data_IF_063335608968
#
_entry.id   IF_063335608968
#
_cell.length_a   1.000
_cell.length_b   1.000
_cell.length_c   1.000
_cell.angle_alpha   90.00
_cell.angle_beta   90.00
_cell.angle_gamma   90.00
#
_symmetry.space_group_name_H-M   'P 1'
#
loop_
_entity.id
_entity.type
_entity.pdbx_description
1 polymer ?
#
# COMPACT_ATOMS: atom_id res chain seq x y z
N UNK A 1 11.61 12.60 -27.56
CA UNK A 1 10.30 12.97 -28.09
C UNK A 1 9.90 11.36 -29.06
N UNK A 2 10.34 10.84 -29.64
CA UNK A 2 9.42 9.55 -30.05
C UNK A 2 8.83 8.64 -29.02
N UNK A 3 9.20 8.84 -27.80
CA UNK A 3 8.77 7.89 -26.80
C UNK A 3 7.07 8.27 -26.55
N UNK A 4 6.73 9.66 -26.33
CA UNK A 4 5.62 9.74 -26.35
C UNK A 4 3.94 9.28 -27.44
N UNK A 5 4.82 9.10 -28.71
CA UNK A 5 3.83 9.56 -29.89
C UNK A 5 3.71 8.00 -29.42
N UNK A 6 4.20 6.40 -29.69
CA UNK A 6 3.88 5.43 -29.52
C UNK A 6 2.61 4.68 -28.18
N UNK A 7 2.51 5.78 -27.00
CA UNK A 7 1.61 5.29 -26.33
C UNK A 7 0.66 5.93 -26.56
N UNK A 8 0.22 6.41 -27.79
CA UNK A 8 -1.38 6.96 -27.97
C UNK A 8 -1.76 5.91 -28.89
N UNK A 9 -1.03 5.32 -29.79
CA UNK A 9 -1.51 4.23 -30.91
C UNK A 9 -2.06 2.81 -30.77
N UNK A 10 -1.73 2.47 -29.63
CA UNK A 10 -2.30 1.11 -29.04
C UNK A 10 -4.08 0.76 -28.36
N UNK A 11 -4.14 2.50 -27.98
CA UNK A 11 -5.79 2.46 -27.19
C UNK A 11 -6.48 2.43 -28.27
N UNK A 12 -7.10 1.20 -28.66
CA UNK A 12 -8.32 0.73 -29.85
C UNK A 12 -9.26 1.76 -29.22
N UNK A 13 -10.03 2.55 -29.95
CA UNK A 13 -11.16 2.96 -29.45
C UNK A 13 -11.99 2.55 -28.47
N UNK A 14 -12.48 1.15 -28.75
CA UNK A 14 -12.71 0.42 -27.13
C UNK A 14 -12.44 0.28 -26.02
N UNK A 15 -11.31 0.64 -25.77
CA UNK A 15 -10.62 0.86 -24.41
C UNK A 15 -10.90 1.85 -24.03
N UNK A 16 -10.85 3.11 -24.40
CA UNK A 16 -10.79 4.27 -24.36
C UNK A 16 -12.95 4.65 -23.62
N UNK A 17 -13.66 3.70 -24.21
CA UNK A 17 -15.37 4.01 -24.04
C UNK A 17 -15.14 3.00 -23.33
N UNK A 18 -14.71 2.11 -22.91
CA UNK A 18 -14.45 1.35 -21.23
C UNK A 18 -13.79 1.86 -20.28
N UNK A 19 -13.30 2.75 -20.36
CA UNK A 19 -12.36 3.56 -19.26
C UNK A 19 -13.47 4.68 -19.27
N UNK A 20 -13.86 5.42 -19.68
CA UNK A 20 -14.80 6.44 -20.12
C UNK A 20 -16.15 6.02 -19.16
N UNK A 21 -16.46 4.83 -19.72
CA UNK A 21 -17.95 3.93 -18.73
C UNK A 21 -17.74 3.81 -17.44
N UNK A 22 -16.26 2.99 -17.35
CA UNK A 22 -15.68 3.20 -15.35
C UNK A 22 -15.70 4.76 -14.93
N UNK A 23 -15.16 5.64 -15.49
CA UNK A 23 -14.84 6.70 -14.75
C UNK A 23 -16.18 7.70 -14.43
N UNK A 24 -17.10 7.34 -15.73
CA UNK A 24 -18.82 8.17 -15.36
C UNK A 24 -19.25 7.37 -14.74
N UNK A 25 -19.25 6.11 -13.91
CA UNK A 25 -19.61 4.92 -13.58
C UNK A 25 -19.30 5.09 -11.69
N UNK A 26 -18.22 5.47 -11.71
CA UNK A 26 -17.74 5.94 -10.24
C UNK A 26 -17.97 7.00 -10.18
N UNK A 27 -17.96 8.17 -10.61
CA UNK A 27 -18.15 10.15 -10.71
C UNK A 27 -20.06 10.11 -10.19
N UNK A 28 -20.78 9.22 -10.89
CA UNK A 28 -22.23 8.91 -10.74
C UNK A 28 -22.45 8.43 -9.40
N UNK A 29 -21.54 7.57 -8.97
CA UNK A 29 -21.49 6.66 -7.34
C UNK A 29 -20.94 7.52 -6.30
N UNK A 30 -20.33 8.53 -6.69
CA UNK A 30 -19.18 9.36 -5.54
C UNK A 30 -20.19 10.64 -5.57
N UNK A 31 -21.14 11.06 -6.74
CA UNK A 31 -22.23 12.33 -6.85
C UNK A 31 -23.22 11.54 -5.94
N UNK A 32 -23.86 10.57 -5.96
CA UNK A 32 -24.96 10.33 -5.42
C UNK A 32 -24.59 10.33 -3.82
N UNK A 33 -23.52 9.45 -3.71
CA UNK A 33 -23.09 9.58 -2.22
C UNK A 33 -22.97 10.74 -1.53
N UNK A 34 -22.27 11.44 -2.35
CA UNK A 34 -22.43 13.60 -1.89
C UNK A 34 -23.97 13.87 -1.99
N UNK A 35 -24.59 13.86 -2.79
CA UNK A 35 -25.93 14.73 -2.60
C UNK A 35 -27.21 13.76 -1.14
N UNK A 36 -26.10 12.57 -1.13
CA UNK A 36 -27.29 12.11 -0.33
C UNK A 36 -27.15 11.74 0.69
N UNK A 37 -26.14 12.43 1.32
CA UNK A 37 -25.34 12.57 2.91
C UNK A 37 -26.13 13.11 3.79
N UNK A 38 -27.03 13.43 3.71
CA UNK A 38 -27.76 13.88 5.01
C UNK A 38 -29.27 13.42 5.15
N UNK A 39 -29.80 12.33 4.45
CA UNK A 39 -31.07 11.81 4.86
C UNK A 39 -31.55 10.22 4.76
N UNK A 40 -30.39 9.56 4.68
CA UNK A 40 -30.39 7.96 4.40
C UNK A 40 -29.05 7.51 5.00
N UNK A 41 -30.51 6.00 6.09
CA UNK A 41 -29.36 5.33 6.43
C UNK A 41 -27.79 4.79 6.25
N UNK A 42 -26.71 4.39 6.63
CA UNK A 42 -25.84 4.35 6.78
C UNK A 42 -25.21 2.88 5.54
N UNK A 43 -26.16 1.78 6.33
CA UNK A 43 -25.98 0.92 5.65
C UNK A 43 -26.58 0.35 3.97
N UNK A 44 -27.55 1.24 3.81
CA UNK A 44 -28.07 1.05 2.64
C UNK A 44 -27.05 1.88 1.82
N UNK A 45 -26.38 3.20 2.03
CA UNK A 45 -25.32 3.83 1.46
C UNK A 45 -24.27 3.00 0.97
N UNK A 46 -23.64 2.25 2.47
CA UNK A 46 -22.26 1.35 2.30
C UNK A 46 -22.38 0.25 0.71
N UNK A 47 -23.94 -0.48 0.98
CA UNK A 47 -24.10 -1.62 0.30
C UNK A 47 -24.51 -0.83 -1.60
N UNK A 48 -24.65 0.16 -1.55
CA UNK A 48 -25.03 0.32 -2.78
C UNK A 48 -23.84 1.14 -3.45
N UNK A 49 -22.99 1.76 -2.85
CA UNK A 49 -21.39 1.79 -2.80
C UNK A 49 -20.40 0.59 -3.39
N UNK A 50 -20.74 -0.32 -2.60
CA UNK A 50 -19.86 -1.24 -2.55
C UNK A 50 -20.65 -2.44 -3.94
N UNK A 51 -21.68 -2.18 -4.22
CA UNK A 51 -22.14 -2.95 -5.43
C UNK A 51 -21.66 -2.40 -6.73
N UNK A 52 -21.82 -0.65 -6.82
CA UNK A 52 -20.78 0.15 -7.77
C UNK A 52 -19.66 -0.29 -7.87
N UNK A 53 -19.09 -0.41 -6.97
CA UNK A 53 -17.54 -0.60 -6.89
C UNK A 53 -17.35 -2.34 -7.52
N UNK A 54 -18.58 -2.73 -7.52
CA UNK A 54 -17.65 -4.64 -7.94
C UNK A 54 -18.27 -4.38 -8.88
N UNK A 55 -19.46 -3.57 -9.81
CA UNK A 55 -19.73 -3.59 -11.08
C UNK A 55 -18.67 -3.17 -11.44
N UNK A 56 -18.10 -1.47 -11.09
CA UNK A 56 -16.98 -1.09 -12.20
C UNK A 56 -15.93 -2.02 -11.95
N UNK A 57 -15.69 -3.19 -10.76
CA UNK A 57 -14.11 -3.91 -10.90
C UNK A 57 -14.46 -4.37 -11.80
N UNK A 58 -15.31 -5.55 -11.77
CA UNK A 58 -15.55 -6.42 -13.07
C UNK A 58 -15.60 -5.57 -14.24
N UNK A 59 -16.37 -4.88 -14.77
CA UNK A 59 -15.81 -4.06 -15.97
C UNK A 59 -14.38 -3.54 -16.86
N UNK A 60 -13.71 -3.04 -15.42
CA UNK A 60 -12.37 -3.18 -15.37
C UNK A 60 -11.11 -4.14 -15.68
N UNK A 61 -11.89 -4.92 -15.03
CA UNK A 61 -11.17 -6.72 -14.90
C UNK A 61 -11.22 -7.18 -16.43
N UNK A 62 -12.35 -6.67 -17.52
CA UNK A 62 -12.57 -7.42 -18.48
C UNK A 62 -12.01 -6.48 -19.53
N UNK A 63 -10.95 -5.45 -19.35
CA UNK A 63 -10.31 -4.55 -20.00
C UNK A 63 -8.62 -5.20 -20.52
N UNK A 64 -8.64 -4.95 -21.46
CA UNK A 64 -6.90 -5.61 -21.43
C UNK A 64 -5.67 -5.21 -20.72
N UNK A 65 -6.16 -4.09 -20.08
CA UNK A 65 -5.47 -3.77 -18.72
C UNK A 65 -5.22 -4.51 -17.37
N UNK A 66 -6.70 -5.02 -17.73
CA UNK A 66 -7.12 -5.65 -16.48
C UNK A 66 -6.31 -7.65 -16.74
N UNK A 67 -6.58 -7.87 -17.97
CA UNK A 67 -5.86 -8.86 -18.28
C UNK A 67 -4.60 -9.24 -18.38
N UNK A 68 -3.43 -8.18 -18.32
CA UNK A 68 -2.80 -7.64 -18.16
C UNK A 68 -1.75 -7.54 -16.81
N UNK A 69 -2.73 -7.21 -15.78
CA UNK A 69 -2.64 -7.30 -14.72
C UNK A 69 -2.59 -8.80 -14.17
N UNK A 70 -3.72 -9.34 -14.15
CA UNK A 70 -3.91 -10.41 -13.70
C UNK A 70 -2.62 -11.40 -14.35
N UNK A 71 -2.04 -11.90 -15.29
CA UNK A 71 -1.03 -11.86 -15.53
C UNK A 71 0.62 -11.65 -14.81
N UNK A 72 0.52 -10.38 -14.50
CA UNK A 72 1.95 -9.63 -14.36
C UNK A 72 1.78 -10.37 -12.73
N UNK A 73 0.45 -10.50 -12.66
CA UNK A 73 0.28 -10.77 -10.59
C UNK A 73 0.32 -12.38 -10.61
N UNK A 74 0.25 -13.35 -11.57
CA UNK A 74 0.57 -14.80 -11.86
C UNK A 74 2.10 -14.76 -11.85
N UNK A 75 2.77 -14.08 -12.79
CA UNK A 75 4.41 -14.13 -12.94
C UNK A 75 4.95 -13.97 -11.40
N UNK A 76 4.37 -12.75 -10.79
CA UNK A 76 5.11 -12.17 -9.77
C UNK A 76 4.46 -13.33 -8.67
N UNK A 77 3.74 -13.73 -8.14
CA UNK A 77 3.56 -14.86 -7.56
C UNK A 77 4.64 -16.12 -7.99
N UNK A 78 4.99 -16.62 -8.88
CA UNK A 78 6.12 -17.43 -9.63
C UNK A 78 7.02 -16.78 -8.77
N UNK A 79 7.60 -15.48 -8.98
CA UNK A 79 8.83 -14.70 -8.78
C UNK A 79 8.97 -14.94 -6.78
N UNK A 80 8.34 -14.69 -6.12
CA UNK A 80 7.96 -14.49 -4.56
C UNK A 80 8.26 -16.35 -4.58
N UNK A 81 7.99 -17.05 -4.95
CA UNK A 81 8.41 -18.79 -4.87
C UNK A 81 9.64 -18.78 -4.83
N UNK A 82 10.62 -17.83 -5.86
CA UNK A 82 12.01 -17.82 -5.55
C UNK A 82 12.73 -17.24 -4.83
N UNK A 83 12.34 -15.74 -4.14
CA UNK A 83 12.60 -15.54 -2.93
C UNK A 83 12.85 -17.12 -1.92
N UNK A 84 14.14 -17.23 -2.15
CA UNK A 84 14.89 -18.05 -0.98
C UNK A 84 14.95 -17.24 0.13
N UNK A 85 13.39 -17.42 1.23
CA UNK A 85 13.60 -16.73 2.51
C UNK A 85 14.46 -17.20 3.19
N UNK A 86 15.25 -15.85 4.01
CA UNK A 86 16.23 -16.69 4.39
C UNK A 86 16.24 -17.76 5.86
N UNK A 87 16.83 -18.61 5.99
CA UNK A 87 16.54 -19.81 7.20
C UNK A 87 16.62 -18.89 8.46
N UNK A 88 15.76 -19.36 9.63
CA UNK A 88 15.24 -18.81 10.53
C UNK A 88 16.33 -19.02 11.49
N UNK A 89 17.39 -19.74 11.48
CA UNK A 89 18.55 -19.68 11.92
C UNK A 89 19.56 -18.41 12.27
N UNK A 90 19.59 -18.25 10.60
CA UNK A 90 20.62 -17.17 10.08
C UNK A 90 19.94 -15.71 10.62
N UNK A 91 18.72 -15.50 11.15
CA UNK A 91 17.88 -14.48 11.34
C UNK A 91 18.01 -13.98 12.42
N UNK A 92 17.86 -15.24 13.10
CA UNK A 92 18.05 -15.48 14.80
C UNK A 92 18.86 -14.71 15.10
N UNK A 93 20.37 -15.23 14.26
CA UNK A 93 21.50 -15.26 14.85
C UNK A 93 22.35 -13.49 14.46
N UNK A 94 21.84 -12.94 13.77
CA UNK A 94 21.76 -11.45 13.42
C UNK A 94 21.30 -10.46 14.34
N UNK A 95 19.30 -10.73 14.08
CA UNK A 95 18.99 -10.34 15.84
C UNK A 95 19.01 -10.57 16.93
N UNK A 96 19.74 -11.91 17.29
CA UNK A 96 20.64 -11.72 18.42
C UNK A 96 21.76 -10.88 18.66
N UNK A 97 22.69 -10.86 17.77
CA UNK A 97 23.89 -10.00 17.83
C UNK A 97 23.11 -8.37 17.88
N UNK A 98 22.03 -8.07 17.43
CA UNK A 98 21.91 -6.54 17.44
C UNK A 98 21.12 -6.27 18.79
N UNK A 99 20.69 -7.35 19.02
CA UNK A 99 19.94 -6.99 20.32
C UNK A 99 20.97 -7.04 21.85
N UNK A 100 22.25 -7.63 21.80
CA UNK A 100 23.17 -7.67 22.38
C UNK A 100 23.81 -6.50 22.83
N UNK A 101 24.00 -5.97 21.40
CA UNK A 101 24.76 -4.32 21.26
C UNK A 101 23.69 -3.18 22.01
N UNK A 102 22.10 -3.59 21.39
CA UNK A 102 21.48 -2.82 22.18
C UNK A 102 21.48 -2.61 23.63
N UNK A 103 21.71 -3.78 24.18
CA UNK A 103 21.68 -3.61 25.12
C UNK A 103 23.14 -3.21 26.30
N UNK A 104 23.92 -3.29 25.40
CA UNK A 104 25.41 -2.78 25.25
C UNK A 104 25.03 -1.00 25.50
N UNK A 105 24.58 -0.49 24.67
CA UNK A 105 24.97 1.08 24.32
C UNK A 105 23.96 1.26 25.50
N UNK A 106 22.41 0.96 25.44
CA UNK A 106 21.63 1.17 26.30
C UNK A 106 22.43 1.08 27.65
N UNK A 107 23.16 0.50 28.12
CA UNK A 107 24.22 0.70 29.44
C UNK A 107 24.73 1.43 29.59
N UNK A 108 25.85 1.95 28.57
CA UNK A 108 26.70 2.70 28.96
C UNK A 108 26.08 3.80 28.54
N UNK A 109 25.18 3.98 28.35
CA UNK A 109 24.21 5.48 27.84
C UNK A 109 23.83 5.60 29.24
N UNK A 110 22.95 4.84 29.83
CA UNK A 110 22.31 5.52 31.06
C UNK A 110 23.56 5.43 32.23
N UNK A 111 24.71 4.67 32.12
CA UNK A 111 25.99 5.14 33.00
C UNK A 111 26.30 6.28 32.99
N UNK A 112 26.49 6.90 31.59
CA UNK A 112 26.81 8.42 31.12
C UNK A 112 26.49 9.55 32.12
N UNK A 113 24.74 9.35 31.70
CA UNK A 113 23.77 10.00 31.81
C UNK A 113 23.41 9.92 33.51
N UNK A 114 23.60 8.69 34.29
CA UNK A 114 23.52 8.77 35.73
C UNK A 114 25.16 9.13 36.30
N UNK A 115 26.55 9.62 35.23
CA UNK A 115 27.53 9.89 36.01
C UNK A 115 27.24 11.47 35.74
N UNK A 116 26.54 12.04 34.64
CA UNK A 116 26.57 13.36 34.46
C UNK A 116 25.48 14.07 35.48
N UNK A 117 24.59 13.40 35.51
CA UNK A 117 23.73 14.02 36.15
C UNK A 117 24.04 13.72 38.00
N UNK A 118 25.15 12.70 38.33
CA UNK A 118 25.89 12.87 39.56
C UNK A 118 26.63 14.15 39.87
N UNK A 119 27.50 14.30 38.61
CA UNK A 119 28.58 15.78 38.46
C UNK A 119 27.33 16.78 38.81
N UNK A 120 26.57 16.86 37.87
CA UNK A 120 26.06 18.46 37.60
C UNK A 120 24.95 18.55 39.07
N UNK A 121 24.84 17.23 39.54
CA UNK A 121 23.87 17.60 41.19
C UNK A 121 24.55 18.00 42.33
N UNK A 122 25.94 17.74 42.41
CA UNK A 122 27.57 18.08 43.05
C UNK A 122 27.48 19.67 42.93
N UNK A 123 27.44 19.93 41.74
CA UNK A 123 28.22 21.55 41.45
C UNK A 123 26.29 22.31 41.30
N UNK A 124 25.26 21.70 41.03
CA UNK A 124 24.10 23.31 41.46
C UNK A 124 23.95 22.78 42.85
N UNK A 125 23.72 21.91 43.51
CA UNK A 125 23.58 21.69 44.44
C UNK A 125 24.48 22.34 46.06
#
# INVERSE_FOLDING_TARGET
VSSKTELINERGPFDLIKWVVVTSLVACGIWANWYYSDEINVLIRALALVSVAVFAGLIALQTEKGKRLWETAREARLEIRRVVWPTRQETIQTTAIVILLMILFSLILWGLDSFLSWVVKSIIG
#
